data_IF_354292133826
#
_entry.id   IF_354292133826
#
_cell.length_a   1.000
_cell.length_b   1.000
_cell.length_c   1.000
_cell.angle_alpha   90.00
_cell.angle_beta   90.00
_cell.angle_gamma   90.00
#
_symmetry.space_group_name_H-M   'P 1'
#
loop_
_entity.id
_entity.type
_entity.pdbx_description
1 polymer ?
#
# COMPACT_ATOMS: atom_id res chain seq x y z
N UNK A 1 23.66 -19.63 33.43
CA UNK A 1 22.19 -19.21 34.06
C UNK A 1 22.14 -17.90 32.91
N UNK A 2 21.24 -18.35 31.86
CA UNK A 2 21.24 -17.42 31.29
C UNK A 2 19.32 -17.25 31.79
N UNK A 3 18.92 -15.32 32.08
CA UNK A 3 17.99 -15.39 32.40
C UNK A 3 17.19 -15.71 30.72
N UNK A 4 15.61 -16.72 30.69
CA UNK A 4 14.99 -15.94 30.22
C UNK A 4 13.75 -14.92 29.76
N UNK A 5 14.15 -13.66 29.55
CA UNK A 5 13.01 -12.89 29.82
C UNK A 5 11.43 -13.21 29.15
N UNK A 6 10.97 -13.91 29.85
CA UNK A 6 9.39 -14.53 29.30
C UNK A 6 8.58 -13.21 28.77
N UNK A 7 8.49 -12.90 27.53
CA UNK A 7 7.40 -12.35 27.21
C UNK A 7 6.19 -12.75 27.71
N UNK A 8 5.51 -11.86 28.95
CA UNK A 8 4.08 -12.22 29.63
C UNK A 8 3.34 -11.77 28.61
N UNK A 9 2.62 -12.88 27.79
CA UNK A 9 1.24 -12.21 27.21
C UNK A 9 0.59 -12.53 28.07
N UNK A 10 -0.39 -11.69 28.44
CA UNK A 10 -1.74 -11.70 28.99
C UNK A 10 -2.49 -12.73 28.95
N UNK A 11 -2.44 -13.78 29.94
CA UNK A 11 -3.35 -14.51 29.61
C UNK A 11 -4.79 -13.90 30.62
N UNK A 12 -5.41 -13.09 30.26
CA UNK A 12 -6.51 -12.53 30.82
C UNK A 12 -7.84 -13.15 30.28
N UNK A 13 -8.52 -14.40 30.85
CA UNK A 13 -9.84 -14.21 30.50
C UNK A 13 -11.00 -12.89 30.37
N UNK A 14 -10.93 -12.22 31.06
CA UNK A 14 -11.40 -11.00 30.49
C UNK A 14 -11.85 -9.89 29.51
N UNK A 15 -10.73 -10.00 28.37
CA UNK A 15 -10.55 -9.94 26.78
C UNK A 15 -11.28 -10.23 25.92
N UNK A 16 -11.72 -12.00 26.33
CA UNK A 16 -12.83 -12.79 24.89
C UNK A 16 -13.49 -12.19 25.27
N UNK A 17 -14.67 -11.03 25.93
CA UNK A 17 -15.36 -11.16 25.69
C UNK A 17 -16.22 -9.91 25.08
N UNK A 18 -14.99 -8.87 25.04
CA UNK A 18 -15.41 -7.24 24.45
C UNK A 18 -15.46 -7.62 22.84
N UNK A 19 -15.07 -8.29 22.02
CA UNK A 19 -14.84 -8.54 20.70
C UNK A 19 -16.55 -8.51 19.89
N UNK A 20 -17.57 -8.23 20.76
CA UNK A 20 -18.74 -8.43 19.78
C UNK A 20 -19.81 -7.10 20.56
N UNK A 21 -19.25 -5.47 20.21
CA UNK A 21 -19.73 -4.65 20.59
C UNK A 21 -19.75 -3.97 19.47
N UNK A 22 -20.51 -4.15 18.27
CA UNK A 22 -21.01 -2.93 16.78
C UNK A 22 -21.18 -1.52 17.69
N UNK A 23 -19.91 -0.76 17.74
CA UNK A 23 -20.63 0.37 17.95
C UNK A 23 -21.03 1.26 16.56
N UNK A 24 -22.59 1.24 16.19
CA UNK A 24 -23.14 1.99 14.95
C UNK A 24 -22.64 3.49 15.68
N UNK A 25 -21.87 4.09 15.46
CA UNK A 25 -21.73 5.55 15.10
C UNK A 25 -23.07 6.41 14.33
N UNK A 26 -23.93 6.08 14.40
CA UNK A 26 -25.07 7.27 13.29
C UNK A 26 -24.47 8.70 13.64
N UNK A 27 -23.89 8.98 12.61
CA UNK A 27 -23.34 10.79 12.58
C UNK A 27 -24.46 10.95 11.85
N UNK A 28 -25.61 11.15 12.66
CA UNK A 28 -26.92 12.50 12.05
C UNK A 28 -26.57 14.36 11.76
N UNK A 29 -25.82 14.24 10.60
CA UNK A 29 -25.81 15.20 9.58
C UNK A 29 -27.04 16.01 9.86
N UNK A 30 -27.35 17.61 10.83
CA UNK A 30 -28.82 18.29 10.39
C UNK A 30 -28.18 18.53 8.75
N UNK A 31 -29.36 18.40 7.63
CA UNK A 31 -29.40 19.24 6.35
C UNK A 31 -29.72 20.56 6.43
N UNK A 32 -29.32 20.99 5.95
CA UNK A 32 -29.80 22.36 5.70
C UNK A 32 -31.50 22.30 4.38
N UNK A 33 -32.49 22.85 5.27
CA UNK A 33 -33.88 22.30 4.54
C UNK A 33 -34.05 23.41 3.37
N UNK A 34 -33.88 23.05 2.04
CA UNK A 34 -35.12 23.42 0.95
C UNK A 34 -36.07 23.07 1.11
N UNK A 35 -37.23 23.42 0.63
CA UNK A 35 -38.11 23.03 0.95
C UNK A 35 -38.93 21.63 -0.79
N UNK A 36 -39.55 20.70 -0.12
CA UNK A 36 -40.29 20.32 -0.51
C UNK A 36 -40.36 19.30 -2.07
N UNK A 37 -39.71 18.27 -1.84
CA UNK A 37 -39.78 16.50 -2.61
C UNK A 37 -40.16 15.87 -1.44
N UNK A 38 -41.02 14.98 -1.74
CA UNK A 38 -40.84 13.59 -1.33
C UNK A 38 -39.79 12.51 -1.29
N UNK A 39 -39.10 12.58 -0.44
CA UNK A 39 -38.47 12.06 0.12
C UNK A 39 -37.58 10.77 0.73
N UNK A 40 -39.03 9.94 0.38
CA UNK A 40 -38.98 8.40 0.77
C UNK A 40 -38.85 7.36 -0.19
N UNK A 41 -37.82 7.69 -1.49
CA UNK A 41 -37.62 6.85 -2.76
C UNK A 41 -36.26 6.76 -2.66
N UNK A 42 -35.18 7.26 -1.87
CA UNK A 42 -33.42 6.65 -2.18
C UNK A 42 -33.06 7.33 -0.93
N UNK A 43 -32.92 6.45 0.16
CA UNK A 43 -31.63 6.99 1.22
C UNK A 43 -30.58 5.94 0.93
N UNK A 44 -29.47 6.42 0.45
CA UNK A 44 -27.64 5.70 0.80
C UNK A 44 -27.63 5.82 2.05
N UNK A 45 -28.05 4.88 2.57
CA UNK A 45 -26.94 4.53 3.75
C UNK A 45 -26.08 4.28 3.34
N UNK A 46 -25.01 5.21 3.20
CA UNK A 46 -23.24 4.90 3.26
C UNK A 46 -22.68 4.43 4.85
N UNK A 47 -23.31 2.87 5.11
CA UNK A 47 -22.27 2.28 5.68
C UNK A 47 -20.84 2.45 5.82
N UNK A 48 -20.27 3.29 5.88
CA UNK A 48 -18.90 3.08 6.22
C UNK A 48 -17.94 1.67 7.24
N UNK A 49 -18.26 0.77 6.81
CA UNK A 49 -17.65 -0.38 7.42
C UNK A 49 -16.43 0.25 7.39
N UNK A 50 -15.62 0.18 8.69
CA UNK A 50 -13.98 0.37 8.75
C UNK A 50 -13.53 -0.50 8.61
N UNK A 51 -13.22 -0.90 6.91
CA UNK A 51 -12.90 -1.85 6.02
C UNK A 51 -12.04 -2.32 5.32
N UNK A 52 -10.72 -1.02 4.95
CA UNK A 52 -9.73 -1.00 4.45
C UNK A 52 -8.75 -1.40 4.76
N UNK A 53 -8.25 -1.63 5.96
CA UNK A 53 -7.47 -2.53 6.62
C UNK A 53 -7.35 -2.73 7.86
N UNK A 54 -6.88 -3.64 8.71
CA UNK A 54 -6.61 -4.04 10.12
C UNK A 54 -5.96 -2.52 10.22
N UNK A 55 -6.81 -2.22 11.72
CA UNK A 55 -5.80 -1.50 12.51
C UNK A 55 -4.65 -1.82 12.85
N UNK A 56 -3.80 -0.70 13.28
CA UNK A 56 -1.92 -1.14 13.14
C UNK A 56 -1.94 -2.00 14.41
N UNK A 57 -2.80 -2.33 15.34
CA UNK A 57 -2.40 -3.56 16.73
C UNK A 57 -3.13 -4.48 16.30
N UNK A 58 -3.96 -4.65 15.43
CA UNK A 58 -4.27 -6.13 14.75
C UNK A 58 -3.56 -6.30 13.67
N UNK A 59 -2.77 -5.38 12.88
CA UNK A 59 -1.62 -5.47 12.01
C UNK A 59 -0.58 -6.47 12.80
N UNK A 60 -0.26 -5.42 13.81
CA UNK A 60 1.16 -5.74 14.96
C UNK A 60 0.65 -7.57 16.08
N UNK A 61 -0.59 -7.81 16.07
CA UNK A 61 -0.48 -8.78 16.25
C UNK A 61 -0.52 -9.87 15.78
N UNK A 62 -1.38 -9.58 14.42
CA UNK A 62 -1.07 -10.87 13.41
C UNK A 62 0.52 -11.50 12.82
N UNK A 63 1.20 -10.29 12.68
CA UNK A 63 2.34 -9.99 12.09
C UNK A 63 3.32 -11.03 13.40
N UNK A 64 2.90 -10.95 14.38
CA UNK A 64 4.04 -11.36 15.46
C UNK A 64 2.87 -12.77 15.91
N UNK A 65 2.18 -13.36 15.22
CA UNK A 65 1.31 -14.65 15.77
C UNK A 65 2.75 -16.11 16.00
N UNK A 66 2.07 -16.96 16.52
CA UNK A 66 2.85 -18.36 16.86
C UNK A 66 2.87 -19.27 15.42
N UNK A 67 2.29 -18.78 14.72
CA UNK A 67 2.39 -19.83 13.29
C UNK A 67 3.47 -18.97 12.60
N UNK A 68 3.37 -17.78 12.52
CA UNK A 68 4.44 -17.04 11.68
C UNK A 68 5.67 -17.39 11.99
N UNK A 69 6.01 -17.41 13.70
CA UNK A 69 7.44 -17.32 14.32
C UNK A 69 7.92 -19.01 13.73
N UNK A 70 6.59 -20.16 14.09
CA UNK A 70 6.95 -21.60 13.92
C UNK A 70 7.69 -21.96 11.90
N UNK A 71 6.98 -21.13 11.14
CA UNK A 71 7.28 -20.63 9.71
C UNK A 71 8.79 -20.58 9.23
N UNK A 72 9.26 -19.45 10.33
CA UNK A 72 10.55 -18.96 10.30
C UNK A 72 11.73 -19.82 11.06
N UNK A 73 11.05 -20.46 12.23
CA UNK A 73 11.76 -21.41 12.90
C UNK A 73 11.97 -22.85 12.21
N UNK A 74 10.90 -23.09 10.99
CA UNK A 74 11.13 -23.92 10.29
C UNK A 74 10.24 -25.00 10.71
N UNK A 75 9.75 -25.50 12.02
CA UNK A 75 8.63 -26.04 12.76
C UNK A 75 7.57 -26.24 11.80
N UNK A 76 7.13 -25.01 11.12
CA UNK A 76 5.71 -25.40 10.25
C UNK A 76 6.32 -25.01 9.10
N UNK A 77 5.71 -26.10 8.35
CA UNK A 77 5.75 -26.04 6.60
C UNK A 77 5.08 -24.66 6.00
N UNK A 78 5.59 -23.55 5.50
CA UNK A 78 4.56 -22.24 4.64
C UNK A 78 3.66 -23.19 3.92
N UNK A 79 3.38 -23.95 3.50
CA UNK A 79 1.66 -24.28 2.82
C UNK A 79 1.34 -25.07 3.77
N UNK A 80 1.55 -25.00 5.29
CA UNK A 80 0.30 -25.23 6.25
C UNK A 80 0.27 -23.67 7.23
N UNK A 81 1.35 -22.93 6.85
CA UNK A 81 1.13 -21.29 7.03
C UNK A 81 -0.17 -21.13 6.99
N UNK A 82 -0.90 -20.99 7.50
CA UNK A 82 -2.01 -19.80 7.08
C UNK A 82 -1.88 -18.76 7.02
N UNK A 83 -1.03 -18.90 5.29
CA UNK A 83 -1.15 -17.06 4.91
C UNK A 83 -2.30 -16.31 5.06
N UNK A 84 -3.15 -15.41 5.69
CA UNK A 84 -4.18 -14.73 6.05
C UNK A 84 -4.80 -14.01 4.36
N UNK A 85 -3.62 -14.14 3.76
CA UNK A 85 -3.91 -13.19 2.27
C UNK A 85 -3.59 -11.72 2.86
N UNK A 86 -3.35 -10.84 2.31
CA UNK A 86 -3.38 -9.02 2.36
C UNK A 86 -4.77 -8.88 2.98
N UNK A 87 -4.80 -7.92 4.38
CA UNK A 87 -6.01 -7.80 4.94
C UNK A 87 -6.23 -6.35 3.78
N UNK A 88 -6.39 -6.98 2.90
CA UNK A 88 -7.49 -5.81 1.67
C UNK A 88 -8.83 -6.33 1.80
N UNK A 89 -9.67 -4.76 2.01
CA UNK A 89 -10.77 -4.84 1.84
C UNK A 89 -11.45 -4.00 0.74
N UNK A 90 -12.63 -4.69 0.44
CA UNK A 90 -12.98 -2.80 -0.79
C UNK A 90 -13.67 -2.22 -0.42
N UNK A 91 -14.00 -1.17 -0.48
CA UNK A 91 -15.54 -0.10 0.09
C UNK A 91 -16.85 -0.79 -0.60
N UNK A 92 -17.74 -1.15 0.48
CA UNK A 92 -19.27 -1.15 0.16
C UNK A 92 -19.85 -0.04 -0.30
N UNK A 93 -20.26 0.56 -1.18
CA UNK A 93 -21.41 1.47 -1.27
C UNK A 93 -22.96 1.09 -0.91
N UNK A 94 -23.93 0.96 -0.11
CA UNK A 94 -24.99 0.79 -0.01
C UNK A 94 -25.45 1.67 -0.53
N UNK A 95 -26.85 1.01 -1.31
CA UNK A 95 -27.86 1.79 -1.78
C UNK A 95 -29.44 0.99 -1.77
N UNK A 96 -30.46 1.91 -1.98
CA UNK A 96 -31.60 1.04 -2.63
C UNK A 96 -31.92 2.04 -3.50
N UNK A 97 -32.52 1.06 -4.52
CA UNK A 97 -33.44 1.62 -6.04
C UNK A 97 -34.75 0.99 -5.97
N UNK A 98 -35.76 1.79 -6.23
CA UNK A 98 -37.20 1.25 -6.27
C UNK A 98 -37.39 0.53 -7.66
N UNK A 99 -37.20 1.49 -8.54
CA UNK A 99 -37.52 1.13 -9.92
C UNK A 99 -36.82 1.30 -11.12
N UNK A 100 -35.09 1.89 -11.17
CA UNK A 100 -34.72 2.19 -11.87
C UNK A 100 -32.85 1.75 -12.06
N UNK A 101 -31.96 1.05 -12.79
CA UNK A 101 -30.67 1.43 -12.41
C UNK A 101 -30.05 2.78 -12.44
N UNK A 102 -28.94 3.09 -11.69
CA UNK A 102 -28.50 4.32 -11.83
C UNK A 102 -26.68 4.35 -11.57
N UNK A 103 -26.19 5.71 -12.04
CA UNK A 103 -25.06 5.64 -11.67
C UNK A 103 -24.59 6.18 -10.59
N UNK A 104 -23.46 5.96 -9.94
CA UNK A 104 -22.45 6.26 -8.76
C UNK A 104 -21.54 7.11 -9.72
N UNK A 105 -21.11 8.33 -9.52
CA UNK A 105 -19.91 8.93 -9.54
C UNK A 105 -19.62 9.06 -8.14
N UNK A 106 -18.22 9.28 -8.17
CA UNK A 106 -17.29 8.75 -6.84
C UNK A 106 -16.17 9.68 -7.58
N UNK A 107 -15.42 10.78 -6.72
CA UNK A 107 -14.01 11.76 -7.10
C UNK A 107 -13.25 12.10 -6.00
N UNK A 108 -12.25 12.38 -5.42
CA UNK A 108 -11.49 13.12 -4.83
C UNK A 108 -11.82 14.66 -4.67
N UNK A 109 -12.19 15.13 -5.70
CA UNK A 109 -12.57 16.19 -6.33
C UNK A 109 -14.26 16.03 -6.12
N UNK A 110 -14.63 17.44 -5.49
CA UNK A 110 -15.96 18.45 -5.51
C UNK A 110 -16.65 18.57 -6.91
N UNK A 111 -15.74 18.93 -8.09
CA UNK A 111 -15.91 18.82 -9.25
C UNK A 111 -16.76 17.65 -10.54
N UNK A 112 -16.10 16.55 -9.33
CA UNK A 112 -15.90 15.24 -10.20
C UNK A 112 -15.68 15.32 -11.32
N UNK A 113 -14.58 16.08 -11.71
CA UNK A 113 -13.25 16.10 -13.07
C UNK A 113 -13.15 15.27 -13.60
N UNK A 114 -12.48 13.88 -12.10
CA UNK A 114 -11.82 12.63 -12.97
C UNK A 114 -12.61 11.64 -11.92
N UNK A 115 -14.62 11.79 -11.97
CA UNK A 115 -14.96 10.82 -11.23
C UNK A 115 -14.87 9.52 -11.76
N UNK A 116 -14.93 8.27 -11.15
CA UNK A 116 -14.85 7.22 -11.54
C UNK A 116 -16.92 6.81 -11.13
N UNK A 117 -16.90 6.23 -12.38
CA UNK A 117 -17.98 5.66 -12.29
C UNK A 117 -18.48 4.07 -12.09
N UNK A 118 -19.50 3.90 -11.45
CA UNK A 118 -20.09 2.70 -11.23
C UNK A 118 -21.63 2.58 -11.48
N UNK A 119 -21.88 1.35 -11.89
CA UNK A 119 -23.40 0.67 -12.32
C UNK A 119 -23.98 0.61 -11.47
N UNK A 120 -24.59 1.33 -10.83
CA UNK A 120 -25.83 0.91 -9.88
C UNK A 120 -27.13 -0.33 -9.90
N UNK A 121 -27.18 -1.83 -10.11
CA UNK A 121 -27.83 -2.21 -10.43
C UNK A 121 -29.15 -2.57 -9.50
N UNK A 122 -30.54 -1.83 -9.95
CA UNK A 122 -31.42 -1.92 -9.01
C UNK A 122 -31.88 -3.42 -8.54
N UNK A 123 -31.25 -4.14 -8.91
CA UNK A 123 -31.56 -5.85 -8.42
C UNK A 123 -30.60 -5.82 -6.77
N UNK A 124 -29.76 -5.12 -7.00
CA UNK A 124 -28.62 -5.50 -5.79
C UNK A 124 -28.94 -3.98 -4.89
N UNK A 125 -28.34 -4.37 -3.54
CA UNK A 125 -28.14 -3.30 -2.41
C UNK A 125 -26.81 -2.23 -2.45
N UNK A 126 -25.89 -3.24 -2.74
CA UNK A 126 -24.77 -2.44 -2.61
C UNK A 126 -23.36 -2.72 -3.86
N UNK A 127 -22.60 -1.80 -4.19
CA UNK A 127 -21.29 -2.24 -4.77
C UNK A 127 -19.82 -2.03 -4.03
N UNK A 128 -19.33 -2.64 -4.60
CA UNK A 128 -17.29 -3.00 -4.36
C UNK A 128 -16.96 -1.93 -4.82
N UNK A 129 -16.34 -1.13 -4.22
CA UNK A 129 -15.44 -0.62 -4.64
C UNK A 129 -13.98 -0.14 -4.10
N UNK A 130 -13.05 -0.89 -5.34
CA UNK A 130 -11.97 -1.24 -4.94
C UNK A 130 -10.57 -0.55 -5.05
N UNK A 131 -9.72 -0.23 -4.06
CA UNK A 131 -8.29 0.44 -4.60
C UNK A 131 -8.67 1.67 -4.06
N UNK A 132 -9.69 2.08 -3.44
CA UNK A 132 -9.46 3.72 -2.47
C UNK A 132 -8.47 3.93 -1.45
N UNK A 133 -8.14 5.33 -1.73
CA UNK A 133 -7.12 5.66 -0.88
C UNK A 133 -7.59 5.65 0.55
N UNK A 134 -6.68 5.68 1.44
CA UNK A 134 -6.95 5.37 2.71
C UNK A 134 -6.89 6.86 3.72
N UNK A 135 -7.57 7.06 4.32
CA UNK A 135 -7.59 8.66 5.01
C UNK A 135 -8.18 9.84 4.26
N UNK A 136 -8.76 9.16 2.99
CA UNK A 136 -8.98 10.39 1.99
C UNK A 136 -10.90 10.67 2.00
N UNK A 137 -10.79 11.81 2.13
CA UNK A 137 -12.55 11.80 1.76
C UNK A 137 -12.32 11.82 0.02
N UNK A 138 -13.71 11.46 0.18
CA UNK A 138 -14.54 11.17 -1.26
C UNK A 138 -15.74 11.93 -1.52
N UNK A 139 -15.96 12.88 -2.48
CA UNK A 139 -17.61 13.15 -2.99
C UNK A 139 -18.48 12.01 -4.04
N UNK A 140 -19.46 11.64 -3.61
CA UNK A 140 -20.10 10.91 -4.32
C UNK A 140 -21.76 11.50 -4.64
N UNK A 141 -21.83 10.94 -5.69
CA UNK A 141 -22.92 11.51 -6.63
C UNK A 141 -23.41 10.47 -7.32
N UNK A 142 -25.07 10.18 -7.28
CA UNK A 142 -25.45 8.88 -7.58
C UNK A 142 -26.93 9.42 -8.71
N UNK A 143 -27.05 8.85 -9.90
CA UNK A 143 -27.86 9.76 -10.73
C UNK A 143 -29.02 8.36 -11.14
N UNK A 144 -30.02 8.98 -10.75
CA UNK A 144 -31.47 7.49 -11.01
C UNK A 144 -32.49 8.43 -11.55
N UNK A 145 -32.99 7.79 -12.69
CA UNK A 145 -34.22 8.70 -13.33
C UNK A 145 -34.29 9.90 -13.51
N UNK A 146 -33.12 10.69 -13.61
CA UNK A 146 -33.13 11.94 -13.69
C UNK A 146 -32.63 12.93 -12.36
N UNK A 147 -32.67 12.27 -11.42
CA UNK A 147 -32.75 12.90 -10.17
C UNK A 147 -31.45 12.47 -9.45
N UNK A 148 -31.05 13.60 -8.72
CA UNK A 148 -29.62 13.34 -8.19
C UNK A 148 -29.22 13.43 -6.80
N UNK A 149 -28.00 12.98 -6.33
CA UNK A 149 -28.32 12.72 -4.89
C UNK A 149 -26.57 12.29 -4.53
N UNK A 150 -26.33 13.69 -3.73
CA UNK A 150 -25.14 13.33 -3.53
C UNK A 150 -24.76 13.87 -1.93
N UNK A 151 -22.81 13.31 -1.66
CA UNK A 151 -22.71 13.24 -0.17
C UNK A 151 -20.96 13.40 -0.85
N UNK A 152 -20.42 13.14 1.16
CA UNK A 152 -19.38 12.82 1.02
C UNK A 152 -19.04 11.56 2.24
N UNK A 153 -17.95 10.59 2.21
CA UNK A 153 -17.46 10.01 2.85
C UNK A 153 -16.08 10.12 3.18
N UNK A 154 -15.48 9.87 4.26
CA UNK A 154 -13.93 9.27 4.68
C UNK A 154 -13.12 8.15 4.83
N UNK A 155 -12.40 7.68 3.88
CA UNK A 155 -12.11 6.01 4.56
C UNK A 155 -11.03 6.28 5.68
N UNK A 156 -11.12 4.88 5.89
CA UNK A 156 -9.96 4.85 7.15
C UNK A 156 -8.73 4.95 7.02
N UNK A 157 -7.97 6.24 8.10
CA UNK A 157 -6.83 6.20 7.79
C UNK A 157 -5.71 4.54 8.39
N UNK A 158 -5.32 4.07 7.77
CA UNK A 158 -4.86 2.94 7.45
C UNK A 158 -3.75 2.69 6.53
N UNK A 159 -2.95 1.65 6.44
CA UNK A 159 -2.06 1.14 5.38
C UNK A 159 -2.83 0.82 3.90
N UNK A 160 -2.74 1.45 2.98
CA UNK A 160 -3.38 1.24 1.60
C UNK A 160 -2.70 -0.12 0.86
N UNK A 161 -3.53 -1.33 1.36
CA UNK A 161 -3.37 -2.29 0.50
C UNK A 161 -4.36 -2.48 -0.36
N UNK A 162 -3.49 -2.89 -1.70
CA UNK A 162 -4.03 -3.02 -3.08
C UNK A 162 -4.60 -4.11 -3.84
N UNK A 163 -5.33 -4.54 -4.06
CA UNK A 163 -5.56 -5.57 -5.05
C UNK A 163 -5.82 -5.70 -6.81
N UNK A 164 -5.15 -6.56 -7.47
CA UNK A 164 -5.41 -7.11 -8.47
C UNK A 164 -5.01 -8.39 -8.40
N UNK A 165 -5.92 -9.23 -9.38
CA UNK A 165 -5.61 -10.35 -9.18
C UNK A 165 -4.88 -10.86 -10.05
N UNK A 166 -3.84 -12.01 -9.29
CA UNK A 166 -2.69 -12.59 -9.90
C UNK A 166 -1.31 -11.99 -9.16
N UNK A 167 -1.87 -10.70 -8.60
CA UNK A 167 -0.59 -10.00 -8.11
C UNK A 167 -0.64 -10.10 -6.32
N UNK A 168 0.32 -10.17 -6.18
CA UNK A 168 0.51 -10.52 -4.15
C UNK A 168 1.53 -9.34 -3.76
N UNK A 169 1.07 -9.13 -2.37
CA UNK A 169 2.25 -8.57 -1.57
C UNK A 169 2.10 -6.75 -1.93
N UNK A 170 1.04 -6.57 -2.34
CA UNK A 170 0.59 -5.18 -3.18
C UNK A 170 0.16 -4.18 -2.04
N UNK A 171 0.97 -3.04 -1.99
CA UNK A 171 0.59 -1.91 -1.08
C UNK A 171 1.14 -0.19 -1.60
N UNK A 172 0.61 0.48 -1.35
CA UNK A 172 1.15 1.80 -1.39
C UNK A 172 2.06 2.41 -0.44
N UNK A 173 3.29 2.75 -0.40
CA UNK A 173 3.99 3.31 -0.03
C UNK A 173 3.76 4.83 0.86
N UNK A 174 2.39 5.40 0.18
CA UNK A 174 1.72 6.78 1.10
C UNK A 174 1.21 6.32 2.00
N UNK A 175 0.68 7.42 3.15
CA UNK A 175 0.05 7.82 3.43
C UNK A 175 0.78 7.52 4.86
N UNK A 176 1.65 7.61 5.04
CA UNK A 176 2.98 7.76 6.25
C UNK A 176 3.11 8.84 6.51
N UNK A 177 3.43 8.93 7.77
CA UNK A 177 3.55 10.32 8.47
C UNK A 177 5.01 10.52 8.76
N UNK A 178 5.44 11.72 8.05
CA UNK A 178 7.02 11.69 8.37
C UNK A 178 6.56 12.30 9.89
N UNK A 179 7.69 12.01 10.38
CA UNK A 179 8.33 13.12 11.94
C UNK A 179 8.55 14.35 12.14
N UNK A 180 9.12 15.20 10.90
CA UNK A 180 7.82 16.79 10.55
C UNK A 180 6.56 16.69 10.47
N UNK A 181 5.85 15.90 10.75
CA UNK A 181 4.31 15.78 10.72
C UNK A 181 3.44 16.14 8.63
N UNK A 182 4.40 15.97 7.98
CA UNK A 182 4.07 16.06 6.44
C UNK A 182 3.37 14.73 6.65
N UNK A 183 2.73 14.31 5.18
CA UNK A 183 2.49 13.01 5.06
C UNK A 183 3.35 12.63 3.73
N UNK A 184 3.13 11.51 3.34
CA UNK A 184 4.01 10.89 1.77
C UNK A 184 2.31 10.85 0.97
N UNK A 185 2.50 11.57 -0.61
CA UNK A 185 1.24 11.07 -0.95
C UNK A 185 1.13 9.75 -1.51
N UNK A 186 0.01 9.39 -1.64
CA UNK A 186 -0.54 8.07 -2.10
C UNK A 186 -0.56 8.19 -3.73
N UNK A 187 -0.78 7.21 -4.04
CA UNK A 187 -1.01 6.91 -5.56
C UNK A 187 0.25 7.20 -6.18
N UNK A 188 1.32 7.65 -5.74
CA UNK A 188 2.53 7.81 -6.72
C UNK A 188 3.19 6.31 -6.95
N UNK A 189 3.32 5.49 -5.51
CA UNK A 189 4.91 4.48 -6.19
C UNK A 189 3.20 3.35 -5.29
N UNK A 190 2.95 2.47 -5.87
CA UNK A 190 2.77 1.10 -5.57
C UNK A 190 3.74 -0.11 -5.31
N UNK A 191 4.39 -0.95 -4.85
CA UNK A 191 4.77 -1.69 -4.35
C UNK A 191 4.54 -3.56 -4.38
N UNK A 192 4.79 -4.35 -5.09
CA UNK A 192 4.40 -5.85 -5.11
C UNK A 192 5.34 -6.75 -5.65
N UNK A 193 5.30 -7.98 -6.24
CA UNK A 193 5.45 -8.85 -6.48
C UNK A 193 6.36 -8.99 -8.10
N UNK A 194 5.68 -9.82 -8.69
CA UNK A 194 6.59 -9.88 -10.07
C UNK A 194 5.22 -9.83 -10.85
N UNK A 195 5.06 -9.39 -12.45
CA UNK A 195 3.53 -9.59 -13.01
C UNK A 195 3.90 -9.98 -13.82
N UNK A 196 5.11 -10.82 -14.62
CA UNK A 196 5.35 -11.82 -15.43
C UNK A 196 5.98 -13.52 -15.44
N UNK A 197 5.05 -13.84 -14.02
CA UNK A 197 5.40 -14.90 -13.67
C UNK A 197 6.82 -15.94 -13.72
N UNK A 198 7.79 -15.33 -14.18
CA UNK A 198 9.05 -15.78 -14.70
C UNK A 198 9.82 -16.66 -13.55
N UNK A 199 9.43 -16.13 -12.19
CA UNK A 199 10.15 -16.86 -10.93
C UNK A 199 9.20 -17.63 -10.37
N UNK A 200 8.00 -16.84 -10.08
CA UNK A 200 6.78 -17.53 -8.94
C UNK A 200 5.55 -17.48 -10.82
N UNK A 201 5.03 -18.79 -11.27
CA UNK A 201 4.29 -19.23 -12.10
C UNK A 201 2.58 -18.45 -11.21
N UNK A 202 2.43 -17.99 -10.17
CA UNK A 202 1.20 -17.73 -9.52
C UNK A 202 1.41 -15.78 -9.68
N UNK A 203 2.29 -15.46 -9.98
CA UNK A 203 2.68 -13.88 -9.66
C UNK A 203 2.24 -13.44 -11.26
N UNK A 204 1.13 -13.50 -11.89
CA UNK A 204 0.97 -13.06 -13.29
C UNK A 204 -0.28 -12.25 -12.89
N UNK A 205 -0.12 -11.03 -13.83
CA UNK A 205 -1.17 -9.79 -14.14
C UNK A 205 -1.30 -10.71 -16.07
N UNK A 206 -2.69 -10.86 -15.82
CA UNK A 206 -3.16 -11.27 -17.11
C UNK A 206 -3.77 -10.12 -17.88
N UNK A 207 -3.75 -10.28 -19.05
CA UNK A 207 -3.79 -9.15 -20.15
C UNK A 207 -5.15 -9.06 -19.75
N UNK A 208 -6.06 -9.48 -19.77
CA UNK A 208 -7.27 -8.92 -19.85
C UNK A 208 -7.77 -7.65 -18.31
N UNK A 209 -6.93 -8.20 -17.85
CA UNK A 209 -7.02 -7.02 -16.41
C UNK A 209 -5.59 -5.63 -16.30
N UNK A 210 -4.79 -6.00 -17.26
CA UNK A 210 -4.31 -4.92 -17.53
C UNK A 210 -5.19 -3.32 -17.74
N UNK A 211 -6.28 -3.32 -19.00
CA UNK A 211 -6.76 -2.10 -18.88
C UNK A 211 -7.36 -1.46 -18.01
N UNK A 212 -8.08 -2.44 -16.93
CA UNK A 212 -8.58 -2.62 -15.55
C UNK A 212 -7.96 -1.67 -14.67
N UNK A 213 -6.53 -1.83 -14.96
CA UNK A 213 -5.34 -1.61 -13.76
C UNK A 213 -4.32 -0.40 -14.01
N UNK A 214 -4.67 -0.52 -15.56
CA UNK A 214 -4.20 1.40 -15.91
C UNK A 214 -5.31 1.96 -15.91
N UNK A 215 -6.45 2.00 -15.99
CA UNK A 215 -7.66 2.79 -15.57
C UNK A 215 -7.57 3.29 -14.18
N UNK A 216 -7.51 2.73 -13.41
CA UNK A 216 -7.57 2.47 -11.93
C UNK A 216 -5.80 3.35 -11.25
N UNK A 217 -4.75 2.90 -11.64
CA UNK A 217 -3.89 3.49 -11.43
C UNK A 217 -2.52 4.66 -12.40
N UNK A 218 -2.75 4.06 -13.48
CA UNK A 218 -2.01 4.91 -14.49
C UNK A 218 -1.03 5.12 -14.75
N UNK A 219 -0.10 3.51 -14.50
CA UNK A 219 1.16 3.40 -14.26
C UNK A 219 2.29 3.94 -15.58
N UNK A 220 2.77 4.92 -15.08
CA UNK A 220 4.00 4.90 -16.64
C UNK A 220 5.24 4.49 -16.44
N UNK A 221 5.45 3.96 -15.41
CA UNK A 221 6.88 3.31 -15.36
C UNK A 221 6.73 1.90 -14.17
N UNK A 222 7.88 1.25 -14.51
CA UNK A 222 7.61 -0.29 -14.12
C UNK A 222 9.47 -0.54 -13.63
N UNK A 223 9.42 -0.51 -12.70
CA UNK A 223 10.58 -0.31 -11.91
C UNK A 223 10.88 -1.37 -11.21
N UNK A 224 12.02 -2.42 -12.00
CA UNK A 224 11.95 -3.89 -11.74
C UNK A 224 13.95 -4.10 -11.21
N UNK A 225 13.55 -4.46 -9.52
CA UNK A 225 15.16 -4.87 -9.38
C UNK A 225 15.11 -6.07 -9.35
N UNK A 226 15.12 -7.00 -10.54
CA UNK A 226 15.75 -8.05 -10.70
C UNK A 226 16.48 -8.04 -11.55
N UNK A 227 17.42 -9.27 -11.80
CA UNK A 227 18.83 -9.00 -12.42
C UNK A 227 18.31 -8.71 -13.54
N UNK A 228 18.72 -8.11 -14.79
CA UNK A 228 18.12 -7.74 -16.78
C UNK A 228 18.54 -8.87 -17.06
N UNK A 229 19.23 -10.03 -16.40
CA UNK A 229 19.49 -11.68 -16.87
C UNK A 229 18.26 -12.33 -16.78
N UNK A 230 17.30 -12.23 -16.22
CA UNK A 230 15.67 -12.70 -15.77
C UNK A 230 15.07 -13.62 -17.04
N UNK A 231 15.61 -12.57 -18.07
CA UNK A 231 14.93 -12.59 -19.44
C UNK A 231 15.87 -12.41 -20.85
N UNK A 232 15.52 -13.03 -21.75
CA UNK A 232 15.82 -13.01 -22.93
C UNK A 232 15.74 -11.88 -23.62
N UNK A 233 16.10 -11.43 -24.28
CA UNK A 233 15.53 -10.24 -25.82
C UNK A 233 14.74 -9.23 -24.62
N UNK A 234 14.47 -8.67 -25.89
CA UNK A 234 13.58 -7.37 -25.49
C UNK A 234 11.93 -7.06 -24.49
N UNK A 235 12.49 -6.82 -22.82
CA UNK A 235 11.32 -6.80 -22.08
C UNK A 235 10.56 -6.20 -21.94
N UNK A 236 9.26 -6.27 -22.42
CA UNK A 236 8.17 -4.46 -21.97
C UNK A 236 7.61 -5.53 -20.61
N UNK A 237 6.95 -4.39 -19.77
CA UNK A 237 6.29 -4.21 -18.98
C UNK A 237 4.85 -4.76 -19.23
N UNK A 238 4.60 -5.89 -18.32
CA UNK A 238 3.17 -6.22 -18.24
C UNK A 238 2.01 -5.69 -18.11
N UNK A 239 2.40 -4.31 -17.51
CA UNK A 239 1.51 -3.14 -17.18
C UNK A 239 0.75 -2.46 -18.49
N UNK A 240 1.61 -3.01 -19.59
CA UNK A 240 1.24 -2.31 -21.20
C UNK A 240 2.72 -1.35 -21.55
N UNK A 241 2.22 -1.84 -23.06
CA UNK A 241 3.58 -1.44 -23.94
C UNK A 241 3.77 -0.22 -24.43
N UNK A 242 3.04 0.45 -23.20
CA UNK A 242 3.18 2.74 -23.25
C UNK A 242 4.39 2.82 -21.41
N UNK A 243 3.94 1.53 -21.16
CA UNK A 243 4.84 1.64 -19.56
C UNK A 243 6.09 1.37 -19.87
N UNK A 244 7.20 2.66 -19.23
CA UNK A 244 7.99 2.75 -19.41
C UNK A 244 8.70 1.58 -18.26
N UNK A 245 10.20 0.80 -18.68
CA UNK A 245 10.49 -0.56 -17.81
C UNK A 245 12.16 -0.10 -17.74
N UNK A 246 12.60 -0.70 -16.28
CA UNK A 246 13.92 -0.84 -16.34
C UNK A 246 14.19 -2.14 -15.07
N UNK A 247 15.20 -2.68 -15.54
CA UNK A 247 15.66 -3.71 -14.92
C UNK A 247 17.06 -3.10 -13.83
N UNK A 248 16.93 -3.55 -12.33
CA UNK A 248 18.39 -3.01 -11.88
C UNK A 248 18.73 -4.30 -10.96
N UNK A 249 20.10 -4.86 -10.74
CA UNK A 249 19.95 -5.75 -10.01
C UNK A 249 20.51 -4.66 -8.50
N UNK A 250 19.31 -5.28 -8.04
CA UNK A 250 18.97 -4.28 -6.87
C UNK A 250 19.75 -5.12 -5.37
N UNK A 251 20.53 -4.44 -4.58
CA UNK A 251 20.95 -5.07 -3.23
C UNK A 251 19.59 -5.24 -2.10
N UNK A 252 19.81 -6.79 -1.71
CA UNK A 252 19.45 -6.87 -0.05
C UNK A 252 19.54 -6.40 0.94
N UNK A 253 18.80 -5.78 1.88
CA UNK A 253 19.55 -5.13 3.50
C UNK A 253 20.64 -5.20 3.10
N UNK A 254 21.69 -5.60 4.04
CA UNK A 254 22.91 -4.74 4.23
C UNK A 254 24.14 -5.17 2.88
N UNK A 255 23.29 -5.58 2.14
CA UNK A 255 24.51 -5.37 0.65
C UNK A 255 24.13 -3.88 -0.25
N UNK A 256 23.24 -3.70 0.57
CA UNK A 256 23.34 -2.34 0.04
C UNK A 256 25.02 -1.40 0.32
N UNK A 257 25.42 -1.52 1.02
CA UNK A 257 26.86 -1.35 1.70
C UNK A 257 27.68 -2.07 1.04
N UNK A 258 27.49 -2.70 -0.05
CA UNK A 258 28.69 -3.09 -1.11
C UNK A 258 28.74 -2.62 -2.12
N UNK A 259 30.47 -1.95 -2.33
CA UNK A 259 30.47 -1.14 -3.75
C UNK A 259 29.41 -1.86 -4.84
N UNK A 260 29.70 -3.15 -5.39
CA UNK A 260 29.06 -3.52 -6.68
C UNK A 260 27.77 -3.30 -6.47
N UNK A 261 26.59 -2.64 -5.84
CA UNK A 261 25.81 -2.28 -5.67
C UNK A 261 25.64 -0.98 -5.62
N UNK A 262 26.59 -0.32 -5.81
CA UNK A 262 26.39 1.74 -5.44
C UNK A 262 25.14 2.18 -6.91
N UNK A 263 26.40 1.94 -8.32
CA UNK A 263 25.82 2.00 -9.64
C UNK A 263 24.44 2.06 -9.43
N UNK A 264 23.88 0.60 -9.17
CA UNK A 264 22.26 0.27 -9.20
C UNK A 264 21.51 0.92 -8.12
N UNK A 265 21.95 1.31 -7.05
CA UNK A 265 21.35 2.34 -6.34
C UNK A 265 21.50 3.70 -6.88
N UNK A 266 22.00 4.21 -7.19
CA UNK A 266 22.31 5.16 -8.30
C UNK A 266 21.52 5.61 -8.72
N UNK A 267 21.24 4.79 -10.16
CA UNK A 267 19.97 4.76 -10.97
C UNK A 267 19.01 4.36 -10.63
N UNK A 268 18.71 3.50 -9.62
CA UNK A 268 17.41 3.65 -8.54
C UNK A 268 17.00 4.64 -8.27
N UNK A 269 17.46 5.94 -7.89
CA UNK A 269 17.40 6.91 -6.61
C UNK A 269 17.27 8.22 -7.87
N UNK A 270 17.70 7.59 -8.81
CA UNK A 270 17.71 8.81 -10.08
C UNK A 270 16.34 8.58 -10.76
N UNK A 271 15.78 7.73 -10.94
CA UNK A 271 14.33 6.81 -11.29
C UNK A 271 13.66 7.74 -10.34
N UNK A 272 14.02 7.72 -8.70
CA UNK A 272 12.88 8.20 -7.76
C UNK A 272 12.67 9.54 -7.92
N UNK A 273 13.87 10.25 -8.27
CA UNK A 273 13.54 11.38 -8.58
C UNK A 273 13.36 11.78 -9.52
N UNK A 274 12.93 11.52 -10.67
CA UNK A 274 12.16 11.76 -11.59
C UNK A 274 10.68 11.92 -12.19
N UNK A 275 10.02 13.02 -11.97
CA UNK A 275 8.98 13.13 -11.36
C UNK A 275 8.08 12.92 -12.87
N UNK A 276 8.68 12.63 -13.73
CA UNK A 276 7.80 11.84 -15.40
C UNK A 276 7.71 10.19 -15.49
N UNK A 277 8.06 9.80 -14.01
CA UNK A 277 8.02 8.49 -13.75
C UNK A 277 6.50 8.06 -12.57
N UNK A 278 5.72 8.83 -12.74
CA UNK A 278 4.96 8.25 -11.84
C UNK A 278 3.59 8.56 -12.78
N UNK A 279 2.53 7.75 -12.06
CA UNK A 279 2.71 6.46 -10.90
C UNK A 279 3.24 5.64 -11.28
N UNK A 280 4.38 4.87 -10.26
CA UNK A 280 5.25 3.94 -10.64
C UNK A 280 5.07 2.46 -10.01
N UNK A 281 5.13 1.44 -10.31
CA UNK A 281 5.15 0.43 -9.79
C UNK A 281 7.19 -0.41 -9.66
N UNK A 282 7.14 -1.02 -8.21
CA UNK A 282 8.11 -0.88 -7.81
C UNK A 282 7.74 -2.44 -7.10
N UNK A 283 8.99 -3.50 -8.18
CA UNK A 283 8.82 -4.79 -7.20
C UNK A 283 10.41 -5.60 -7.65
N UNK A 284 10.38 -6.62 -7.24
CA UNK A 284 11.38 -7.49 -7.50
C UNK A 284 10.51 -9.08 -7.51
N UNK A 285 10.99 -10.37 -7.28
CA UNK A 285 9.99 -10.75 -7.64
C UNK A 285 9.07 -11.53 -6.22
N UNK A 286 9.21 -11.25 -5.09
CA UNK A 286 8.81 -11.69 -4.80
C UNK A 286 7.64 -9.69 -3.10
N UNK A 287 8.48 -9.18 -4.08
CA UNK A 287 7.77 -7.58 -3.67
C UNK A 287 8.36 -7.58 -2.22
N UNK A 288 9.40 -8.24 -1.70
CA UNK A 288 9.68 -8.81 -0.37
C UNK A 288 11.48 -7.74 -0.07
N UNK A 289 12.27 -8.85 -0.44
CA UNK A 289 13.49 -7.83 0.51
C UNK A 289 14.31 -7.05 -0.26
N UNK A 290 14.37 -6.72 -1.79
CA UNK A 290 14.98 -6.48 -2.60
C UNK A 290 14.01 -4.55 -2.77
N UNK A 291 12.71 -5.07 -2.92
CA UNK A 291 11.79 -4.07 -2.61
C UNK A 291 11.54 -3.24 -1.48
N UNK A 292 11.72 -4.47 -0.44
CA UNK A 292 11.54 -3.67 1.03
C UNK A 292 12.78 -2.88 1.50
N UNK A 293 13.60 -3.15 0.94
CA UNK A 293 15.08 -2.75 1.70
C UNK A 293 15.18 -0.92 0.55
N UNK A 294 14.77 -1.49 -0.97
CA UNK A 294 14.66 0.47 -1.60
C UNK A 294 13.49 1.42 -0.86
N UNK A 295 12.27 0.45 -0.35
CA UNK A 295 11.48 0.90 0.06
C UNK A 295 11.90 1.71 1.54
N UNK A 296 12.68 1.17 2.53
CA UNK A 296 13.35 1.44 3.66
C UNK A 296 14.01 2.38 3.40
N UNK A 297 15.03 2.88 2.68
CA UNK A 297 16.05 3.69 1.67
C UNK A 297 14.73 4.85 1.97
N UNK A 298 14.17 5.08 0.82
CA UNK A 298 13.19 6.08 0.21
C UNK A 298 12.09 6.78 1.45
N UNK A 299 11.58 5.51 2.30
CA UNK A 299 10.73 6.22 3.26
C UNK A 299 11.30 7.05 4.23
N UNK A 300 12.67 6.12 4.54
CA UNK A 300 13.27 6.59 5.60
C UNK A 300 14.23 7.88 5.08
N UNK A 301 14.76 8.34 3.92
CA UNK A 301 15.07 9.63 3.15
C UNK A 301 13.49 10.72 3.36
N UNK A 302 12.37 10.33 2.94
CA UNK A 302 11.34 11.02 3.89
C UNK A 302 10.61 11.38 5.19
N UNK A 303 12.17 11.17 6.02
CA UNK A 303 11.64 11.00 7.37
C UNK A 303 10.37 10.43 7.73
N UNK A 304 10.07 9.08 7.91
CA UNK A 304 9.18 7.95 8.45
C UNK A 304 10.22 7.68 9.50
N UNK A 305 9.29 6.97 10.99
CA UNK A 305 9.71 6.50 12.14
C UNK A 305 10.79 5.37 11.64
N UNK A 306 11.34 5.17 12.32
CA UNK A 306 12.27 3.97 12.08
C UNK A 306 11.51 2.62 12.15
N UNK A 307 10.45 2.66 13.19
CA UNK A 307 9.05 1.83 14.06
C UNK A 307 8.34 1.71 12.17
N UNK A 308 8.09 2.91 11.66
CA UNK A 308 7.02 2.83 10.54
C UNK A 308 7.49 1.93 9.60
N UNK A 309 9.16 2.34 9.39
CA UNK A 309 9.72 1.62 8.43
C UNK A 309 9.82 0.02 8.36
N UNK A 310 10.45 -0.56 9.51
CA UNK A 310 9.94 -1.94 10.21
C UNK A 310 8.71 -2.27 10.04
N UNK A 311 7.44 -1.54 10.41
CA UNK A 311 5.81 -1.82 10.11
C UNK A 311 6.06 -2.39 8.76
N UNK A 312 6.08 -1.25 8.31
CA UNK A 312 6.43 -1.02 6.65
C UNK A 312 6.90 -2.98 5.77
N UNK A 313 7.75 -3.08 5.87
CA UNK A 313 8.88 -4.34 6.19
C UNK A 313 7.51 -5.59 6.38
N UNK A 314 7.56 -5.50 7.68
CA UNK A 314 6.28 -6.72 8.47
C UNK A 314 5.16 -6.39 7.58
N UNK A 315 4.69 -6.15 6.84
CA UNK A 315 3.16 -6.27 6.25
C UNK A 315 3.08 -6.95 5.07
N UNK A 316 4.30 -7.46 4.59
CA UNK A 316 4.86 -8.53 3.50
C UNK A 316 4.75 -10.07 4.58
N UNK A 317 4.68 -10.29 5.74
CA UNK A 317 4.45 -11.24 6.56
C UNK A 317 2.61 -11.73 6.36
N UNK A 318 1.95 -10.91 5.97
CA UNK A 318 0.86 -11.49 5.57
C UNK A 318 0.95 -12.56 4.13
N UNK A 319 1.45 -12.35 3.57
CA UNK A 319 2.04 -13.58 2.25
C UNK A 319 3.05 -14.62 2.26
N UNK A 320 3.74 -13.50 3.42
CA UNK A 320 4.83 -14.60 3.95
C UNK A 320 5.27 -14.32 5.16
N UNK A 321 4.74 -15.08 6.17
CA UNK A 321 4.93 -15.15 7.33
C UNK A 321 6.23 -15.04 8.20
N UNK A 322 6.95 -15.89 7.90
CA UNK A 322 8.40 -15.89 8.18
C UNK A 322 8.81 -14.59 7.86
N UNK A 323 8.67 -13.74 7.68
CA UNK A 323 8.49 -12.26 7.21
C UNK A 323 8.78 -11.59 8.67
N UNK A 324 7.83 -11.97 9.52
CA UNK A 324 7.50 -11.41 10.14
C UNK A 324 8.48 -11.16 11.54
N UNK A 325 8.42 -11.87 11.70
CA UNK A 325 10.02 -11.84 13.01
C UNK A 325 11.73 -12.11 11.88
N UNK A 326 11.28 -11.71 10.83
CA UNK A 326 12.89 -11.62 10.49
C UNK A 326 13.66 -9.94 10.98
N UNK A 327 14.56 -10.36 11.35
CA UNK A 327 15.46 -8.89 12.07
C UNK A 327 16.47 -8.32 10.80
N UNK A 328 16.33 -8.79 9.49
CA UNK A 328 17.73 -8.66 8.50
C UNK A 328 17.81 -7.00 8.45
N UNK A 329 16.49 -6.05 8.73
CA UNK A 329 16.07 -4.87 8.63
C UNK A 329 17.02 -4.10 9.74
N UNK A 330 17.32 -4.86 10.93
CA UNK A 330 18.12 -4.19 11.93
C UNK A 330 19.59 -3.98 11.73
N UNK A 331 20.27 -4.99 10.87
CA UNK A 331 21.45 -4.49 10.43
C UNK A 331 21.92 -3.67 9.61
N UNK A 332 20.79 -2.95 8.71
CA UNK A 332 20.70 -1.90 7.92
C UNK A 332 20.53 -1.19 8.45
N UNK A 333 19.96 -0.78 10.13
CA UNK A 333 19.63 0.51 10.27
C UNK A 333 20.89 0.60 11.50
N UNK A 334 21.43 -0.76 11.73
CA UNK A 334 23.04 -0.64 12.46
C UNK A 334 23.97 -0.18 11.82
N UNK A 335 23.96 -0.31 10.58
CA UNK A 335 24.93 0.31 9.66
C UNK A 335 25.01 1.70 9.02
N UNK A 336 23.51 1.94 9.16
CA UNK A 336 23.39 3.83 8.56
C UNK A 336 23.86 4.41 9.90
N UNK A 337 24.02 3.71 11.00
CA UNK A 337 23.95 4.76 12.18
C UNK A 337 25.52 4.81 12.26
N UNK A 338 26.42 4.59 11.02
CA UNK A 338 27.97 4.95 10.96
C UNK A 338 28.24 5.88 10.32
N UNK A 339 26.72 6.79 9.51
CA UNK A 339 27.42 7.41 8.92
C UNK A 339 26.85 9.11 9.69
N UNK A 340 27.18 10.14 9.19
CA UNK A 340 27.04 11.39 9.91
C UNK A 340 25.56 11.91 9.39
N UNK A 341 25.38 12.50 10.65
CA UNK A 341 23.80 12.87 10.98
C UNK A 341 23.22 12.51 12.58
N UNK A 342 23.15 13.12 13.15
CA UNK A 342 22.03 12.90 14.53
C UNK A 342 20.62 12.09 14.45
N UNK A 343 20.14 12.12 13.04
CA UNK A 343 18.85 11.33 12.47
C UNK A 343 18.98 10.02 11.83
N UNK A 344 18.32 9.12 11.43
CA UNK A 344 18.10 8.58 10.57
C UNK A 344 17.77 8.84 9.31
N UNK A 345 17.31 9.78 9.62
CA UNK A 345 17.18 10.68 7.74
C UNK A 345 18.01 11.22 7.37
N UNK A 346 19.11 12.11 8.63
CA UNK A 346 20.21 12.48 7.93
C UNK A 346 21.46 11.13 7.68
N UNK A 347 21.49 10.51 8.12
CA UNK A 347 22.39 9.29 8.22
C UNK A 347 22.10 8.76 6.70
N UNK A 348 20.89 8.20 6.31
CA UNK A 348 20.24 7.80 5.03
C UNK A 348 20.79 8.70 3.72
N UNK A 349 20.67 10.06 4.59
CA UNK A 349 21.20 11.16 3.08
C UNK A 349 22.50 11.50 2.81
N UNK A 350 23.12 10.94 4.22
CA UNK A 350 24.83 11.07 3.94
C UNK A 350 25.40 10.02 3.33
N UNK A 351 24.45 9.08 3.09
CA UNK A 351 25.29 7.42 2.83
C UNK A 351 24.59 7.65 1.37
N UNK A 352 23.35 7.92 0.84
CA UNK A 352 23.09 7.94 -0.17
C UNK A 352 23.90 8.97 -1.23
N UNK A 353 24.37 9.96 -0.54
CA UNK A 353 24.45 11.34 -1.42
C UNK A 353 26.62 11.33 -1.38
N UNK A 354 27.16 10.39 0.11
CA UNK A 354 28.38 10.64 -0.25
C UNK A 354 29.08 9.41 -0.58
N UNK A 355 28.27 7.86 -0.84
CA UNK A 355 28.65 6.59 -1.09
C UNK A 355 27.79 6.24 -2.58
N UNK A 356 26.57 6.17 -2.26
CA UNK A 356 25.51 6.01 -3.86
C UNK A 356 26.25 6.87 -4.65
N UNK A 357 26.68 8.35 -4.13
CA UNK A 357 26.19 9.43 -5.47
C UNK A 357 24.64 10.22 -5.84
N UNK A 358 23.95 9.73 -4.94
CA UNK A 358 22.87 10.57 -5.28
C UNK A 358 23.70 12.01 -5.25
N UNK A 359 22.85 13.15 -6.16
CA UNK A 359 22.62 14.80 -5.83
C UNK A 359 21.90 15.09 -4.76
N UNK A 360 22.33 16.08 -4.06
CA UNK A 360 20.98 16.67 -3.74
C UNK A 360 20.07 17.27 -4.05
N UNK A 361 20.14 17.82 -5.48
CA UNK A 361 18.75 17.98 -6.00
C UNK A 361 18.20 17.50 -6.24
N UNK A 362 18.35 15.78 -6.40
CA UNK A 362 17.99 14.30 -6.40
C UNK A 362 16.93 14.19 -5.28
N UNK A 363 17.65 14.25 -4.20
CA UNK A 363 16.82 14.13 -2.82
C UNK A 363 15.89 14.73 -2.65
N UNK A 364 16.19 16.77 -3.41
CA UNK A 364 15.06 17.45 -3.47
C UNK A 364 14.05 17.13 -4.39
N UNK A 365 14.02 16.48 -5.20
CA UNK A 365 12.95 16.20 -5.94
C UNK A 365 12.71 14.96 -5.46
N UNK A 366 13.15 14.13 -5.11
CA UNK A 366 12.10 13.02 -4.30
C UNK A 366 11.19 13.30 -3.44
N UNK A 367 11.86 14.79 -2.30
CA UNK A 367 10.85 15.02 -1.15
C UNK A 367 9.89 15.93 -1.81
N UNK A 368 10.09 16.54 -2.63
CA UNK A 368 8.68 17.38 -3.34
C UNK A 368 7.74 16.41 -4.30
N UNK A 369 8.54 15.57 -4.84
CA UNK A 369 7.18 14.70 -5.59
C UNK A 369 6.86 13.94 -3.90
N UNK A 370 7.20 13.38 -3.51
CA UNK A 370 6.21 12.60 -2.47
C UNK A 370 5.58 13.24 -0.90
N UNK A 371 6.16 14.58 -0.59
CA UNK A 371 5.91 15.05 0.56
C UNK A 371 4.46 15.98 0.45
N UNK A 372 3.82 15.92 1.24
CA UNK A 372 2.71 16.90 1.80
C UNK A 372 1.98 17.48 2.88
#
# INVERSE_FOLDING_TARGET
MKEKRKCECFSNPAVRGILIALVAVCLIFSGCEKAGVDDSAINPTVTVEEGVALPRFEQEVLLCSDEAKQVYDGELKIENAVATGTPYRPFVFEYQLDQASGILRLSEDSSFADAQEYNLDQSKTSVMIDNLKTGTTYHYQVEVSGKQYSGTFRTASSNRFISIPGVENLRDIGGYKTLDGKTIKQGLLIRGCELDGIKNEDYFLADQDVAAVQKTFGFVYDLDLRSPEITEGDYQSRLGAQVGHQFYDAPTYAQIFRPEYQDSLRRIFADLADPDKYPMYLHCTWGRDRTGTVVLLLQGLLNVSQEDLMQEYRLTGYVTPAVATNNKMDTVFMQLGAYEGDTLQEQIINYLTTVVGVTQEEIESIQSIFLE
#
